data_IF_260007683761
#
_entry.id   IF_260007683761
#
_cell.length_a   1.000
_cell.length_b   1.000
_cell.length_c   1.000
_cell.angle_alpha   90.00
_cell.angle_beta   90.00
_cell.angle_gamma   90.00
#
_symmetry.space_group_name_H-M   'P 1'
#
loop_
_entity.id
_entity.type
_entity.pdbx_description
1 polymer ?
#
# COMPACT_ATOMS: atom_id res chain seq x y z
N UNK A 1 82.05 43.70 -15.97
CA UNK A 1 82.80 42.57 -16.52
C UNK A 1 81.96 41.40 -15.15
N UNK A 2 81.03 40.80 -14.97
CA UNK A 2 80.31 40.34 -14.01
C UNK A 2 80.34 40.59 -12.42
N UNK A 3 79.10 40.04 -11.88
CA UNK A 3 77.94 39.17 -11.67
C UNK A 3 78.02 39.28 -10.01
N UNK A 4 76.67 38.78 -10.27
CA UNK A 4 76.18 38.52 -8.40
C UNK A 4 74.98 39.95 -8.21
N UNK A 5 73.76 40.41 -8.22
CA UNK A 5 72.22 39.07 -7.92
C UNK A 5 72.35 38.26 -6.57
N UNK A 6 71.14 38.94 -5.77
CA UNK A 6 70.28 38.69 -5.25
C UNK A 6 69.82 39.68 -4.14
N UNK A 7 68.83 40.45 -4.63
CA UNK A 7 67.99 40.74 -3.39
C UNK A 7 66.69 40.30 -3.25
N UNK A 8 65.97 39.93 -2.06
CA UNK A 8 64.73 40.00 -1.86
C UNK A 8 63.72 40.62 -2.65
N UNK A 9 62.61 40.53 -3.18
CA UNK A 9 61.53 40.76 -3.66
C UNK A 9 60.17 40.61 -3.07
N UNK A 10 59.69 40.86 -1.87
CA UNK A 10 58.49 39.96 -1.45
C UNK A 10 57.21 40.58 -1.79
N UNK A 11 56.93 39.48 -2.98
CA UNK A 11 55.40 40.30 -3.36
C UNK A 11 53.94 40.41 -2.30
N UNK A 12 53.67 41.09 -2.17
CA UNK A 12 52.39 40.99 -1.22
C UNK A 12 51.52 41.70 -2.32
N UNK A 13 50.32 39.98 -2.34
CA UNK A 13 49.74 40.21 -3.24
C UNK A 13 48.53 40.11 -2.44
N UNK A 14 47.82 41.51 -2.27
CA UNK A 14 46.50 41.68 -2.16
C UNK A 14 45.33 40.96 -2.72
N UNK A 15 44.65 39.19 -2.57
CA UNK A 15 44.07 39.05 -2.59
C UNK A 15 42.54 39.57 -1.80
N UNK A 16 41.75 40.23 -2.65
CA UNK A 16 40.23 40.48 -2.32
C UNK A 16 39.58 39.07 -1.91
N UNK A 17 39.30 38.74 -1.01
CA UNK A 17 38.39 37.87 -1.02
C UNK A 17 37.54 37.88 -0.70
N UNK A 18 36.60 37.99 -2.09
CA UNK A 18 35.12 37.57 -1.78
C UNK A 18 34.44 36.89 -0.96
N UNK A 19 34.00 37.44 0.33
CA UNK A 19 33.37 36.78 1.20
C UNK A 19 31.85 36.21 0.50
N UNK A 20 31.84 34.87 0.09
CA UNK A 20 30.40 34.40 -0.02
C UNK A 20 29.52 34.55 0.72
N UNK A 21 28.96 35.40 1.20
CA UNK A 21 27.81 35.52 2.59
C UNK A 21 27.29 34.62 1.50
N UNK A 22 27.24 33.02 2.23
CA UNK A 22 26.26 31.81 2.21
C UNK A 22 24.79 32.81 3.34
N UNK A 23 23.55 32.95 2.23
CA UNK A 23 22.50 33.41 2.69
C UNK A 23 22.53 32.24 3.22
N UNK A 24 22.47 32.09 4.92
CA UNK A 24 22.07 31.85 5.50
C UNK A 24 20.47 31.53 5.66
N UNK A 25 19.90 30.41 4.93
CA UNK A 25 18.28 30.03 5.37
C UNK A 25 17.78 31.05 6.47
N UNK A 26 17.52 31.58 7.19
CA UNK A 26 16.61 31.65 8.05
C UNK A 26 15.64 30.56 8.59
N UNK A 27 16.04 29.79 9.51
CA UNK A 27 15.13 28.91 9.97
C UNK A 27 13.81 29.23 11.07
N UNK A 28 12.90 29.90 10.38
CA UNK A 28 11.71 30.58 11.35
C UNK A 28 11.30 29.60 12.07
N UNK A 29 10.75 29.43 13.39
CA UNK A 29 10.59 28.44 14.26
C UNK A 29 8.32 28.78 14.66
N UNK A 30 7.76 28.36 13.59
CA UNK A 30 6.37 28.91 14.08
C UNK A 30 5.54 27.93 14.86
N UNK A 31 4.62 28.38 15.36
CA UNK A 31 3.72 27.25 16.51
C UNK A 31 2.98 26.54 15.18
N UNK A 32 3.51 25.21 15.94
CA UNK A 32 2.43 24.17 15.07
C UNK A 32 1.39 23.21 15.42
N UNK A 33 0.32 23.21 14.67
CA UNK A 33 -1.02 23.50 15.45
C UNK A 33 -1.03 21.84 14.67
N UNK A 34 -1.83 21.15 15.66
CA UNK A 34 -1.68 19.63 15.39
C UNK A 34 -3.17 19.08 15.19
N UNK A 35 -3.23 18.90 13.65
CA UNK A 35 -4.17 18.58 12.87
C UNK A 35 -5.10 17.09 13.04
N UNK A 36 -6.43 16.43 12.63
CA UNK A 36 -6.54 15.41 12.10
C UNK A 36 -7.42 15.45 11.15
N UNK A 37 -6.81 14.72 10.07
CA UNK A 37 -7.80 14.48 8.70
C UNK A 37 -8.33 12.54 8.92
N UNK A 38 -9.26 12.86 8.45
CA UNK A 38 -10.43 10.87 8.51
C UNK A 38 -10.44 11.13 7.29
N UNK A 39 -10.22 9.61 6.79
CA UNK A 39 -10.64 9.44 5.41
C UNK A 39 -11.27 7.62 5.82
N UNK A 40 -12.18 7.69 5.10
CA UNK A 40 -12.92 6.56 5.17
C UNK A 40 -12.74 5.75 4.15
N UNK A 41 -12.16 4.66 4.50
CA UNK A 41 -11.47 3.47 3.32
C UNK A 41 -12.34 1.92 2.72
N UNK A 42 -12.85 2.14 1.77
CA UNK A 42 -13.34 0.75 1.23
C UNK A 42 -12.25 0.24 -0.03
N UNK A 43 -12.59 -1.43 0.67
CA UNK A 43 -11.80 -2.37 -0.28
C UNK A 43 -12.62 -3.14 -0.65
N UNK A 44 -13.14 -3.00 -2.10
CA UNK A 44 -14.01 -4.12 -2.56
C UNK A 44 -13.08 -5.71 -2.58
N UNK A 45 -13.79 -6.40 -1.71
CA UNK A 45 -13.02 -7.83 -2.41
C UNK A 45 -12.94 -8.43 -3.26
N UNK A 46 -13.56 -8.11 -4.59
CA UNK A 46 -13.22 -8.25 -6.14
C UNK A 46 -11.68 -8.05 -6.28
N UNK A 47 -11.19 -6.98 -5.80
CA UNK A 47 -10.01 -6.78 -6.07
C UNK A 47 -8.84 -7.45 -5.26
N UNK A 48 -9.00 -7.99 -3.40
CA UNK A 48 -8.52 -9.19 -4.00
C UNK A 48 -8.68 -10.06 -4.22
N UNK A 49 -9.93 -10.62 -4.57
CA UNK A 49 -9.93 -12.00 -5.48
C UNK A 49 -9.19 -11.67 -6.91
N UNK A 50 -8.75 -10.63 -7.54
CA UNK A 50 -8.13 -10.34 -9.43
C UNK A 50 -6.69 -10.44 -8.34
N UNK A 51 -6.49 -9.77 -7.46
CA UNK A 51 -4.72 -9.96 -7.17
C UNK A 51 -4.62 -11.45 -6.72
N UNK A 52 -5.48 -12.12 -6.18
CA UNK A 52 -5.06 -14.10 -5.71
C UNK A 52 -4.72 -14.36 -7.56
N UNK A 53 -6.26 -13.98 -8.21
CA UNK A 53 -6.34 -14.69 -9.29
C UNK A 53 -5.17 -14.36 -10.25
N UNK A 54 -4.99 -13.59 -10.20
CA UNK A 54 -3.57 -13.28 -11.07
C UNK A 54 -2.51 -14.15 -10.71
N UNK A 55 -2.11 -13.87 -9.13
CA UNK A 55 -0.80 -14.64 -8.47
C UNK A 55 -1.22 -16.11 -8.85
N UNK A 56 -1.98 -16.98 -8.97
CA UNK A 56 -2.13 -18.43 -9.29
C UNK A 56 -2.67 -18.72 -10.63
N UNK A 57 -1.62 -19.65 -11.07
CA UNK A 57 -1.71 -20.25 -12.20
C UNK A 57 -2.90 -21.24 -12.57
N UNK A 58 -3.25 -21.37 -13.40
CA UNK A 58 -4.07 -22.18 -14.05
C UNK A 58 -4.12 -23.78 -13.22
N UNK A 59 -2.97 -24.50 -14.07
CA UNK A 59 -2.21 -25.59 -13.65
C UNK A 59 -1.47 -25.14 -12.13
N UNK A 60 -2.29 -25.81 -10.79
CA UNK A 60 -1.81 -25.27 -9.34
C UNK A 60 -1.37 -27.12 -8.74
N UNK A 61 -1.06 -28.10 -9.44
CA UNK A 61 0.04 -28.74 -9.21
C UNK A 61 0.19 -29.64 -10.12
N UNK A 62 0.87 -30.78 -10.17
CA UNK A 62 1.21 -31.92 -10.95
C UNK A 62 2.24 -32.54 -10.49
N UNK A 63 1.98 -33.77 -10.42
CA UNK A 63 2.69 -35.44 -10.21
C UNK A 63 2.62 -36.05 -11.44
N UNK A 64 3.64 -35.96 -12.42
CA UNK A 64 3.90 -37.01 -13.23
C UNK A 64 4.50 -38.29 -13.45
N UNK A 65 5.19 -38.66 -11.60
CA UNK A 65 5.80 -39.43 -11.99
C UNK A 65 5.16 -40.84 -11.17
N UNK A 66 5.80 -42.39 -11.22
CA UNK A 66 5.06 -43.18 -10.46
C UNK A 66 5.73 -43.90 -9.68
N UNK A 67 7.00 -43.18 -9.79
CA UNK A 67 8.58 -44.01 -8.36
C UNK A 67 8.67 -43.16 -7.33
N UNK A 68 8.07 -41.80 -7.60
CA UNK A 68 8.17 -40.82 -6.29
C UNK A 68 7.52 -40.98 -5.17
N UNK A 69 7.64 -40.43 -4.22
CA UNK A 69 7.23 -40.75 -3.05
C UNK A 69 6.49 -42.31 -2.78
N UNK A 70 7.68 -42.53 -2.34
CA UNK A 70 7.66 -44.12 -2.02
C UNK A 70 7.42 -45.40 -3.15
N UNK A 71 6.94 -44.94 -4.38
CA UNK A 71 6.62 -46.23 -5.45
C UNK A 71 5.38 -46.13 -4.99
N UNK A 72 4.51 -44.98 -5.27
CA UNK A 72 2.68 -45.04 -4.82
C UNK A 72 2.21 -45.21 -6.12
N UNK A 73 3.01 -45.53 -7.39
CA UNK A 73 2.06 -45.37 -8.53
C UNK A 73 1.29 -44.45 -8.74
N UNK A 74 1.16 -43.67 -8.29
CA UNK A 74 0.22 -42.01 -8.36
C UNK A 74 0.38 -41.00 -9.33
N UNK A 75 -0.49 -40.77 -10.29
CA UNK A 75 -0.17 -39.19 -10.89
C UNK A 75 -1.90 -38.46 -10.85
N UNK A 76 -0.98 -37.15 -10.42
CA UNK A 76 -1.79 -36.35 -10.21
C UNK A 76 -1.84 -34.88 -10.31
N UNK A 77 -3.37 -34.51 -11.59
CA UNK A 77 -3.19 -33.07 -12.18
C UNK A 77 -4.26 -32.32 -11.61
N UNK A 78 -4.12 -30.44 -10.89
CA UNK A 78 -4.80 -30.05 -10.55
C UNK A 78 -5.27 -28.73 -11.03
N UNK A 79 -6.20 -28.51 -11.82
CA UNK A 79 -6.49 -26.95 -12.07
C UNK A 79 -7.38 -26.00 -11.86
N UNK A 80 -7.16 -25.21 -11.84
CA UNK A 80 -8.20 -24.31 -11.27
C UNK A 80 -9.22 -23.85 -12.51
N UNK A 81 -10.20 -24.19 -12.44
CA UNK A 81 -11.55 -24.03 -13.58
C UNK A 81 -11.91 -22.70 -13.99
N UNK A 82 -12.10 -21.41 -12.74
CA UNK A 82 -12.61 -20.65 -12.32
C UNK A 82 -11.91 -19.96 -11.42
N UNK A 83 -11.97 -18.73 -11.63
CA UNK A 83 -11.39 -17.64 -11.00
C UNK A 83 -12.09 -17.79 -8.76
N UNK A 84 -11.00 -17.60 -7.94
CA UNK A 84 -11.32 -17.98 -6.87
C UNK A 84 -11.64 -17.10 -6.27
N UNK A 85 -13.66 -17.26 -5.49
CA UNK A 85 -14.23 -16.28 -4.93
C UNK A 85 -14.06 -16.23 -3.80
N UNK A 86 -13.82 -14.91 -3.46
CA UNK A 86 -13.78 -14.45 -1.85
C UNK A 86 -15.52 -13.62 -1.63
N UNK A 87 -16.04 -13.79 -0.51
CA UNK A 87 -17.39 -14.06 -0.17
C UNK A 87 -17.04 -13.62 1.23
N UNK A 88 -17.34 -12.11 1.78
CA UNK A 88 -17.58 -11.72 3.05
C UNK A 88 -18.17 -12.24 4.23
N UNK A 89 -17.53 -12.90 4.94
CA UNK A 89 -18.87 -13.16 6.18
C UNK A 89 -19.24 -12.14 7.30
N UNK A 90 -19.75 -12.92 8.28
CA UNK A 90 -19.95 -12.39 9.78
C UNK A 90 -18.49 -12.44 10.66
N UNK A 91 -18.01 -11.56 11.70
CA UNK A 91 -17.52 -11.61 12.44
C UNK A 91 -15.60 -11.89 11.67
N UNK A 92 -15.43 -10.60 10.85
CA UNK A 92 -14.42 -10.73 10.13
C UNK A 92 -13.92 -11.88 9.25
N UNK A 93 -14.83 -12.82 8.71
CA UNK A 93 -14.25 -14.10 8.81
C UNK A 93 -14.64 -13.76 6.52
N UNK A 94 -13.96 -14.32 5.88
CA UNK A 94 -14.16 -14.30 4.26
C UNK A 94 -14.39 -15.74 3.75
N UNK A 95 -15.45 -16.15 3.31
CA UNK A 95 -15.13 -17.23 2.53
C UNK A 95 -14.51 -17.57 1.25
N UNK A 96 -14.14 -18.53 1.20
CA UNK A 96 -13.01 -18.72 0.11
C UNK A 96 -13.27 -20.18 -0.80
N UNK A 97 -13.78 -19.83 -2.09
CA UNK A 97 -14.48 -20.95 -3.07
C UNK A 97 -13.29 -20.86 -4.31
N UNK A 98 -12.76 -22.28 -4.35
CA UNK A 98 -11.76 -22.66 -5.14
C UNK A 98 -12.38 -23.55 -6.22
N UNK A 99 -12.49 -23.45 -7.66
CA UNK A 99 -13.25 -24.55 -8.61
C UNK A 99 -12.26 -25.10 -8.80
N UNK A 100 -11.86 -26.52 -8.73
CA UNK A 100 -11.12 -27.75 -9.32
C UNK A 100 -11.28 -28.28 -10.02
N UNK A 101 -10.80 -28.73 -10.92
CA UNK A 101 -11.31 -29.89 -11.71
C UNK A 101 -9.48 -31.10 -11.87
N UNK A 102 -9.72 -32.19 -11.16
CA UNK A 102 -8.67 -32.95 -11.03
C UNK A 102 -8.86 -34.23 -12.10
N UNK A 103 -7.36 -34.33 -12.59
CA UNK A 103 -6.96 -36.20 -13.13
C UNK A 103 -5.93 -36.72 -12.28
N UNK A 104 -6.55 -38.00 -11.91
CA UNK A 104 -5.78 -38.46 -11.27
C UNK A 104 -5.72 -39.75 -12.12
N UNK A 105 -4.14 -40.74 -11.89
CA UNK A 105 -3.98 -41.96 -12.51
C UNK A 105 -3.81 -43.13 -11.11
N UNK A 106 -3.86 -44.02 -11.06
CA UNK A 106 -3.39 -44.87 -10.04
C UNK A 106 -3.11 -46.39 -10.99
N UNK A 107 -1.95 -46.98 -10.75
CA UNK A 107 -1.65 -48.15 -11.17
C UNK A 107 -1.97 -49.17 -9.68
N UNK A 108 -2.69 -49.96 -10.02
CA UNK A 108 -3.36 -51.68 -9.38
C UNK A 108 -2.98 -52.15 -9.91
N UNK A 109 -2.22 -53.14 -8.90
CA UNK A 109 -1.56 -54.39 -9.01
C UNK A 109 -0.23 -54.51 -8.21
N UNK A 110 0.57 -55.81 -7.67
CA UNK A 110 1.05 -56.00 -6.83
C UNK A 110 2.72 -57.00 -7.38
N UNK A 111 3.50 -56.77 -6.93
CA UNK A 111 4.77 -57.67 -7.80
C UNK A 111 5.38 -57.20 -9.02
N UNK A 112 5.33 -56.02 -9.18
CA UNK A 112 5.79 -55.06 -10.61
C UNK A 112 4.92 -54.80 -11.66
N UNK A 113 3.53 -55.57 -11.29
CA UNK A 113 3.07 -55.89 -12.75
C UNK A 113 1.78 -54.88 -12.23
N UNK A 114 0.98 -53.53 -12.77
CA UNK A 114 0.25 -52.89 -12.23
C UNK A 114 -0.83 -52.04 -13.82
N UNK A 115 -1.74 -52.02 -13.50
CA UNK A 115 -2.96 -51.72 -14.81
C UNK A 115 -3.29 -50.47 -14.10
N UNK A 116 -3.28 -49.44 -15.16
CA UNK A 116 -3.65 -47.92 -14.80
C UNK A 116 -4.83 -47.83 -15.03
N UNK A 117 -5.32 -46.86 -13.77
CA UNK A 117 -6.53 -46.61 -14.25
C UNK A 117 -6.95 -44.95 -13.86
N UNK A 118 -7.51 -44.39 -14.50
CA UNK A 118 -7.45 -42.98 -14.24
C UNK A 118 -9.30 -42.63 -13.84
N UNK A 119 -9.30 -41.23 -13.53
CA UNK A 119 -10.41 -40.64 -13.26
C UNK A 119 -10.51 -39.14 -13.27
N UNK A 120 -11.41 -38.24 -14.43
CA UNK A 120 -11.44 -36.76 -14.05
C UNK A 120 -12.67 -36.60 -13.39
N UNK A 121 -12.54 -35.60 -12.52
CA UNK A 121 -13.44 -35.07 -11.84
C UNK A 121 -13.84 -33.49 -11.24
N UNK A 122 -14.35 -32.61 -10.89
CA UNK A 122 -14.19 -31.73 -10.65
C UNK A 122 -15.23 -31.59 -9.37
N UNK A 123 -14.43 -30.24 -8.38
CA UNK A 123 -14.80 -30.13 -7.04
C UNK A 123 -15.09 -28.53 -6.86
N UNK A 124 -15.89 -28.27 -6.00
CA UNK A 124 -15.70 -26.34 -5.58
C UNK A 124 -15.30 -27.03 -3.95
N UNK A 125 -14.01 -26.42 -3.47
CA UNK A 125 -13.44 -26.72 -1.94
C UNK A 125 -13.63 -25.11 -1.79
N UNK A 126 -14.48 -25.28 -0.16
CA UNK A 126 -14.75 -24.09 0.33
C UNK A 126 -13.98 -24.10 2.09
N UNK A 127 -13.50 -22.68 1.96
CA UNK A 127 -12.42 -22.53 2.97
C UNK A 127 -13.27 -21.20 3.99
N UNK A 128 -12.87 -20.79 5.27
CA UNK A 128 -13.31 -19.70 5.88
C UNK A 128 -11.81 -19.29 6.48
N UNK A 129 -11.55 -17.99 6.18
CA UNK A 129 -10.40 -17.32 6.65
C UNK A 129 -10.85 -16.66 8.07
N UNK A 130 -10.07 -16.06 8.66
CA UNK A 130 -10.20 -14.76 9.39
C UNK A 130 -9.17 -13.91 9.59
N UNK A 131 -9.15 -12.85 9.69
CA UNK A 131 -8.09 -11.92 9.25
C UNK A 131 -7.68 -11.37 10.50
N UNK A 132 -6.47 -10.99 10.53
CA UNK A 132 -6.20 -10.13 11.34
C UNK A 132 -5.04 -9.18 10.81
N UNK A 133 -5.55 -7.52 10.99
CA UNK A 133 -4.98 -7.08 10.11
C UNK A 133 -3.77 -6.49 11.76
N UNK A 134 -2.31 -6.08 11.41
CA UNK A 134 -1.61 -5.98 12.31
C UNK A 134 -1.18 -4.40 12.47
N UNK A 135 -0.57 -4.02 13.37
CA UNK A 135 -0.36 -2.30 13.76
C UNK A 135 0.81 -2.04 12.65
N UNK A 136 1.87 -3.27 12.65
CA UNK A 136 2.89 -3.17 11.05
C UNK A 136 2.67 -2.82 9.79
N UNK A 137 1.41 -2.81 9.62
CA UNK A 137 0.62 -2.52 7.74
C UNK A 137 0.65 -4.43 7.65
N UNK A 138 0.74 -5.79 7.90
CA UNK A 138 0.58 -7.03 7.74
C UNK A 138 -0.41 -7.46 8.25
N UNK A 139 -0.96 -8.32 7.50
CA UNK A 139 -2.08 -9.13 7.18
C UNK A 139 -1.60 -10.44 7.58
N UNK A 140 -2.71 -10.82 9.22
CA UNK A 140 -2.48 -12.11 9.28
C UNK A 140 -4.08 -12.93 8.67
N UNK A 141 -3.51 -14.62 8.71
CA UNK A 141 -4.61 -15.18 8.44
C UNK A 141 -4.81 -16.23 8.90
N UNK A 142 -5.87 -16.86 9.35
CA UNK A 142 -6.41 -18.30 9.30
C UNK A 142 -7.16 -18.88 9.52
N UNK A 143 -7.14 -19.87 8.44
CA UNK A 143 -7.88 -20.66 7.08
C UNK A 143 -8.05 -22.20 7.71
N UNK A 144 -9.91 -22.11 7.94
CA UNK A 144 -9.97 -23.66 8.62
C UNK A 144 -10.88 -23.81 7.03
N UNK A 145 -10.89 -25.51 7.12
CA UNK A 145 -11.74 -26.13 5.87
C UNK A 145 -13.19 -26.05 6.46
N UNK A 146 -13.79 -25.55 4.98
CA UNK A 146 -15.34 -25.32 4.93
C UNK A 146 -16.28 -26.26 4.31
N UNK A 147 -15.60 -27.71 4.22
CA UNK A 147 -16.17 -28.82 3.04
C UNK A 147 -15.87 -28.48 1.64
N UNK A 148 -16.77 -29.40 0.78
CA UNK A 148 -16.36 -29.32 -0.76
C UNK A 148 -17.55 -29.81 -1.08
N UNK A 149 -17.81 -29.11 -2.34
CA UNK A 149 -19.13 -29.92 -3.32
C UNK A 149 -18.47 -30.40 -4.36
N UNK A 150 -19.33 -31.53 -4.81
CA UNK A 150 -18.99 -32.10 -6.53
C UNK A 150 -19.69 -31.24 -7.12
N UNK A 151 -18.83 -30.89 -8.17
CA UNK A 151 -19.60 -30.69 -9.60
C UNK A 151 -19.65 -31.99 -10.41
N UNK A 152 -18.52 -32.92 -10.78
CA UNK A 152 -18.60 -34.12 -11.27
C UNK A 152 -17.85 -34.84 -10.34
N UNK A 153 -18.46 -36.32 -9.95
CA UNK A 153 -18.29 -37.27 -9.29
C UNK A 153 -16.97 -38.58 -10.06
N UNK A 154 -16.42 -38.47 -8.83
CA UNK A 154 -14.78 -39.50 -9.96
C UNK A 154 -15.72 -41.01 -10.02
N UNK A 155 -15.08 -41.34 -11.16
CA UNK A 155 -15.81 -42.60 -11.35
C UNK A 155 -14.54 -43.60 -12.36
N UNK A 156 -13.86 -44.56 -12.00
CA UNK A 156 -12.89 -45.60 -13.22
C UNK A 156 -14.31 -46.29 -13.76
N UNK A 157 -13.85 -46.19 -15.13
CA UNK A 157 -14.61 -46.48 -16.40
C UNK A 157 -13.65 -47.44 -17.06
N UNK A 158 -14.36 -48.36 -16.71
CA UNK A 158 -14.00 -49.90 -17.49
C UNK A 158 -14.86 -50.57 -18.62
N UNK A 159 -15.15 -48.95 -19.63
CA UNK A 159 -15.97 -49.71 -20.61
C UNK A 159 -17.58 -49.54 -20.16
N UNK A 160 -17.78 -51.42 -20.07
CA UNK A 160 -18.72 -51.64 -19.74
C UNK A 160 -19.47 -51.62 -18.21
N UNK A 161 -18.29 -51.12 -17.25
CA UNK A 161 -18.73 -50.82 -15.79
C UNK A 161 -18.24 -49.56 -15.63
N UNK A 162 -18.76 -49.30 -14.82
CA UNK A 162 -18.35 -47.85 -13.95
C UNK A 162 -18.90 -47.66 -12.61
N UNK A 163 -17.85 -47.78 -11.50
CA UNK A 163 -17.09 -47.98 -10.51
C UNK A 163 -16.98 -46.65 -9.92
N UNK A 164 -18.04 -46.02 -9.17
CA UNK A 164 -17.51 -45.15 -8.24
C UNK A 164 -16.75 -45.17 -7.53
N UNK A 165 -16.14 -44.07 -7.15
CA UNK A 165 -14.93 -44.08 -6.51
C UNK A 165 -14.79 -42.85 -5.37
N UNK A 166 -16.37 -42.13 -5.48
CA UNK A 166 -16.58 -40.81 -4.52
C UNK A 166 -15.79 -41.11 -2.97
N UNK A 167 -16.34 -42.05 -2.39
CA UNK A 167 -15.44 -42.05 -1.10
C UNK A 167 -14.27 -42.42 -0.71
N UNK A 168 -13.17 -43.06 -1.55
CA UNK A 168 -11.86 -43.21 -1.57
C UNK A 168 -11.44 -41.83 -1.68
N UNK A 169 -12.11 -40.53 -2.75
CA UNK A 169 -11.52 -39.49 -3.09
C UNK A 169 -11.65 -38.58 -2.39
N UNK A 170 -13.20 -38.67 -1.35
CA UNK A 170 -13.73 -37.84 -0.50
C UNK A 170 -12.44 -37.70 0.68
N UNK A 171 -12.40 -38.94 1.36
CA UNK A 171 -11.43 -38.86 2.44
C UNK A 171 -10.07 -38.40 1.85
N UNK A 172 -9.22 -38.48 0.58
CA UNK A 172 -7.99 -37.62 0.61
C UNK A 172 -8.04 -36.21 0.49
N UNK A 173 -9.57 -35.71 0.01
CA UNK A 173 -9.92 -34.08 -0.19
C UNK A 173 -10.07 -33.58 1.06
N UNK A 174 -10.53 -34.23 2.09
CA UNK A 174 -10.82 -33.73 3.56
C UNK A 174 -9.51 -33.71 4.27
N UNK A 175 -8.65 -34.63 3.61
CA UNK A 175 -6.61 -34.00 4.05
C UNK A 175 -6.71 -33.24 3.29
N UNK A 176 -6.43 -33.34 2.31
CA UNK A 176 -5.60 -32.16 1.32
C UNK A 176 -6.31 -30.68 1.64
N UNK A 177 -7.68 -30.37 2.25
CA UNK A 177 -8.14 -29.61 2.61
C UNK A 177 -7.61 -28.78 3.88
N UNK A 178 -7.17 -29.73 4.70
CA UNK A 178 -6.22 -29.11 5.97
C UNK A 178 -4.67 -28.72 5.56
N UNK A 179 -4.18 -29.23 4.47
CA UNK A 179 -2.88 -28.68 4.08
C UNK A 179 -3.59 -27.88 3.15
N UNK A 180 -4.37 -27.51 2.37
CA UNK A 180 -4.59 -26.30 1.42
C UNK A 180 -4.53 -25.05 2.38
N UNK A 181 -5.04 -25.60 3.80
CA UNK A 181 -5.50 -24.18 4.90
C UNK A 181 -4.02 -23.56 5.11
N UNK A 182 -3.23 -24.15 5.31
CA UNK A 182 -1.90 -23.82 5.41
C UNK A 182 -1.63 -22.76 4.34
N UNK A 183 -1.55 -23.84 3.16
CA UNK A 183 -0.84 -23.01 2.22
C UNK A 183 -1.80 -21.56 1.25
N UNK A 184 -2.93 -21.56 2.24
CA UNK A 184 -3.88 -20.49 1.71
C UNK A 184 -3.11 -18.99 2.65
N UNK A 185 -3.14 -19.86 3.93
CA UNK A 185 -2.32 -18.40 4.89
C UNK A 185 -1.02 -18.34 4.18
N UNK A 186 -0.27 -18.86 4.13
CA UNK A 186 1.11 -18.61 3.35
C UNK A 186 1.30 -17.75 1.84
N UNK A 187 0.42 -18.15 0.91
CA UNK A 187 0.22 -17.39 0.17
C UNK A 187 -1.03 -16.11 0.39
N UNK A 188 -1.41 -15.85 1.33
CA UNK A 188 -2.08 -14.07 1.56
C UNK A 188 -1.43 -13.89 2.15
N UNK A 189 -0.17 -14.14 3.40
CA UNK A 189 0.49 -13.80 3.82
C UNK A 189 1.70 -12.91 2.79
N UNK A 190 1.86 -13.40 1.88
CA UNK A 190 2.99 -13.10 1.24
C UNK A 190 2.67 -12.10 0.57
N UNK A 191 1.27 -11.48 0.10
CA UNK A 191 0.37 -11.18 -0.83
C UNK A 191 -0.42 -9.77 0.03
N UNK A 192 -0.33 -9.47 0.90
CA UNK A 192 -1.17 -8.99 2.37
C UNK A 192 -0.41 -8.24 2.88
N UNK A 193 0.75 -7.65 2.54
CA UNK A 193 1.66 -6.88 2.83
C UNK A 193 1.64 -5.71 2.54
N UNK A 194 1.34 -4.96 3.30
CA UNK A 194 1.33 -3.27 3.20
C UNK A 194 2.67 -2.10 3.17
N UNK A 195 3.12 -2.87 4.14
CA UNK A 195 4.26 -1.47 4.52
C UNK A 195 4.80 -0.77 3.32
N UNK A 196 5.22 -1.50 2.15
CA UNK A 196 5.88 -0.41 1.23
C UNK A 196 4.77 0.64 0.80
N UNK A 197 3.18 0.19 0.44
CA UNK A 197 2.35 1.01 0.15
C UNK A 197 2.23 2.50 1.74
N UNK A 198 2.16 2.13 2.52
CA UNK A 198 2.39 2.99 3.63
C UNK A 198 3.37 3.88 3.64
N UNK A 199 4.89 3.62 3.16
CA UNK A 199 6.02 3.89 2.86
C UNK A 199 5.59 5.08 1.83
N UNK A 200 4.88 4.83 1.13
CA UNK A 200 5.07 5.40 -0.44
C UNK A 200 3.86 6.42 0.00
N UNK A 201 3.10 6.09 0.58
CA UNK A 201 1.81 7.00 1.07
C UNK A 201 2.14 8.08 1.81
N UNK A 202 2.84 7.55 2.91
CA UNK A 202 3.88 9.04 4.23
C UNK A 202 4.82 9.82 3.30
N UNK A 203 5.70 9.20 2.45
CA UNK A 203 6.40 9.83 2.10
C UNK A 203 5.94 11.50 1.10
N UNK A 204 4.96 10.34 0.10
CA UNK A 204 4.07 11.58 -0.86
C UNK A 204 3.27 12.30 0.32
N UNK A 205 2.52 11.97 1.00
CA UNK A 205 1.99 13.33 2.13
C UNK A 205 3.26 14.28 2.51
N UNK A 206 4.47 13.92 2.97
CA UNK A 206 5.33 15.02 3.61
C UNK A 206 6.06 15.58 2.31
N UNK A 207 5.88 15.69 1.18
CA UNK A 207 6.03 16.18 -0.16
C UNK A 207 5.30 17.70 0.15
N UNK A 208 6.19 18.91 -0.37
CA UNK A 208 5.71 20.63 -0.22
C UNK A 208 4.55 20.08 -1.58
N UNK A 209 3.62 20.54 -0.94
CA UNK A 209 2.26 20.96 -2.22
C UNK A 209 2.26 22.37 -2.46
N UNK A 210 2.74 22.81 -4.27
CA UNK A 210 1.96 24.02 -4.19
C UNK A 210 0.31 24.27 -3.74
N UNK A 211 -0.04 24.95 -3.70
CA UNK A 211 -1.70 25.52 -3.25
C UNK A 211 -2.20 26.19 -3.73
N UNK A 212 -1.32 27.18 -4.43
CA UNK A 212 -1.25 28.57 -4.85
C UNK A 212 -0.02 29.44 -6.35
N UNK A 213 -0.33 28.86 -7.26
CA UNK A 213 0.36 29.40 -8.17
C UNK A 213 0.66 30.91 -8.10
N UNK A 214 -0.87 31.23 -8.03
CA UNK A 214 -0.64 32.98 -8.12
C UNK A 214 -0.01 33.84 -7.37
N UNK A 215 -0.36 33.31 -5.52
CA UNK A 215 0.83 34.02 -4.66
C UNK A 215 1.84 32.83 -4.31
N UNK A 216 2.37 32.03 -5.26
CA UNK A 216 3.24 31.04 -5.04
C UNK A 216 3.09 30.48 -3.69
N UNK A 217 2.20 30.22 -2.95
CA UNK A 217 2.07 29.34 -1.68
C UNK A 217 1.96 27.89 -2.03
N UNK A 218 2.69 27.17 -0.68
CA UNK A 218 3.36 26.06 -0.42
C UNK A 218 2.87 25.64 1.01
N UNK A 219 2.17 24.21 0.94
CA UNK A 219 1.81 23.61 1.82
C UNK A 219 2.79 22.62 2.40
N UNK A 220 3.49 22.94 3.50
CA UNK A 220 4.20 21.40 3.89
C UNK A 220 3.55 20.89 5.07
N UNK A 221 2.92 19.92 4.89
CA UNK A 221 2.57 18.43 6.22
C UNK A 221 3.38 17.95 6.23
N UNK A 222 3.27 17.80 7.78
CA UNK A 222 4.17 17.02 8.48
C UNK A 222 3.43 15.68 9.16
N UNK A 223 3.51 14.39 8.55
CA UNK A 223 2.85 13.99 9.45
C UNK A 223 3.03 13.07 10.64
N UNK A 224 2.41 12.97 11.71
CA UNK A 224 3.08 12.53 13.29
C UNK A 224 2.42 11.29 13.51
N UNK A 225 1.34 10.23 13.14
CA UNK A 225 0.78 9.20 13.93
C UNK A 225 -0.23 8.67 13.10
N UNK A 226 -0.60 7.60 12.74
CA UNK A 226 -1.84 6.93 11.75
C UNK A 226 -2.70 6.19 13.04
N UNK A 227 -3.57 6.29 12.95
CA UNK A 227 -4.68 5.94 13.39
C UNK A 227 -5.69 5.12 13.01
N UNK A 228 -6.34 3.59 13.10
CA UNK A 228 -7.03 2.76 12.18
C UNK A 228 -8.29 2.36 13.11
N UNK A 229 -9.30 2.69 12.25
CA UNK A 229 -10.78 1.69 12.74
C UNK A 229 -10.63 -0.08 12.86
N UNK A 230 -10.96 -0.82 13.66
CA UNK A 230 -11.16 -2.21 13.42
C UNK A 230 -12.10 -2.19 11.77
N UNK A 231 -11.62 -3.20 11.14
CA UNK A 231 -11.99 -3.72 9.82
C UNK A 231 -13.44 -4.11 10.47
N UNK A 232 -14.52 -3.55 9.06
CA UNK A 232 -15.62 -3.86 8.77
C UNK A 232 -15.97 -4.76 7.83
N UNK A 233 -16.61 -6.14 7.77
CA UNK A 233 -17.00 -6.55 6.50
C UNK A 233 -18.45 -6.70 6.71
N UNK A 234 -18.52 -6.44 5.13
CA UNK A 234 -20.03 -6.32 4.53
C UNK A 234 -20.59 -6.86 3.29
N UNK A 235 -20.49 -7.60 3.32
CA UNK A 235 -20.75 -8.69 1.68
C UNK A 235 -19.40 -9.13 0.96
N UNK A 236 -19.39 -7.88 0.09
CA UNK A 236 -18.62 -7.67 -0.93
C UNK A 236 -17.23 -6.81 -0.63
N UNK A 237 -17.20 -6.31 0.32
CA UNK A 237 -16.32 -5.23 0.83
C UNK A 237 -15.82 -4.96 2.60
N UNK A 238 -14.59 -4.15 2.45
CA UNK A 238 -14.18 -4.12 3.67
C UNK A 238 -13.85 -2.47 3.92
N UNK A 239 -14.77 -2.58 5.54
CA UNK A 239 -14.52 -0.65 5.44
C UNK A 239 -13.57 -0.87 6.72
N UNK A 240 -13.05 0.56 6.75
CA UNK A 240 -12.11 1.32 7.66
C UNK A 240 -11.95 2.89 7.78
N UNK A 241 -11.73 3.41 8.52
CA UNK A 241 -11.01 4.63 8.44
C UNK A 241 -9.62 4.89 8.69
N UNK A 242 -9.37 5.56 8.22
CA UNK A 242 -7.77 5.95 8.43
C UNK A 242 -7.66 7.16 8.96
N UNK A 243 -7.12 7.47 10.04
CA UNK A 243 -6.51 8.96 10.94
C UNK A 243 -5.49 9.46 10.76
N UNK A 244 -5.03 10.62 10.53
CA UNK A 244 -3.89 11.16 10.50
C UNK A 244 -3.36 12.02 11.02
N UNK A 245 -2.79 11.77 11.91
CA UNK A 245 -2.47 13.58 12.90
C UNK A 245 -1.48 14.03 11.92
N UNK A 246 -1.39 15.37 11.77
CA UNK A 246 -0.52 15.97 11.43
C UNK A 246 -0.21 17.65 11.76
N UNK A 247 1.22 17.96 11.18
CA UNK A 247 0.93 19.67 11.47
C UNK A 247 0.85 20.05 9.96
N UNK A 248 0.64 21.21 10.13
CA UNK A 248 -0.02 22.09 8.65
C UNK A 248 0.91 23.22 8.74
N UNK A 249 1.69 23.56 7.65
CA UNK A 249 2.33 25.08 7.49
C UNK A 249 2.26 25.28 5.99
N UNK A 250 1.86 26.86 5.66
CA UNK A 250 2.15 27.15 4.22
C UNK A 250 3.16 28.50 4.32
N UNK A 251 4.02 28.16 2.92
CA UNK A 251 5.02 29.17 3.04
C UNK A 251 4.48 29.43 1.85
N UNK A 252 4.70 30.84 1.54
CA UNK A 252 4.62 31.70 0.39
C UNK A 252 6.33 32.39 -0.43
N UNK A 253 6.22 32.07 -1.76
CA UNK A 253 7.56 32.56 -1.85
C UNK A 253 8.12 31.47 -2.23
N UNK A 254 8.56 30.91 -1.50
CA UNK A 254 9.79 30.08 -1.65
C UNK A 254 8.73 28.40 -1.65
N UNK A 255 9.28 27.36 -1.77
CA UNK A 255 9.19 26.15 -1.62
C UNK A 255 9.87 25.67 -0.50
N UNK A 256 8.79 25.03 0.28
CA UNK A 256 9.75 24.40 1.69
C UNK A 256 10.45 23.41 1.66
N UNK A 257 11.69 22.98 1.97
CA UNK A 257 12.45 22.21 1.85
C UNK A 257 11.50 20.93 2.38
N UNK A 258 10.82 19.65 1.81
CA UNK A 258 10.80 18.36 2.06
C UNK A 258 11.02 17.53 3.15
N UNK A 259 10.30 17.43 4.23
CA UNK A 259 11.00 16.27 5.02
C UNK A 259 11.56 15.27 4.86
N UNK A 260 12.62 14.38 5.58
CA UNK A 260 12.81 13.52 5.21
C UNK A 260 12.56 12.06 4.88
N UNK A 261 12.41 11.68 3.80
CA UNK A 261 11.86 10.33 3.73
C UNK A 261 11.98 8.72 4.72
N UNK A 262 11.12 8.10 4.61
CA UNK A 262 10.70 6.85 5.52
C UNK A 262 11.49 6.21 4.56
N UNK A 263 12.10 4.93 4.95
CA UNK A 263 12.15 4.07 4.45
C UNK A 263 11.37 2.30 4.78
N UNK A 264 11.10 3.00 6.24
CA UNK A 264 10.00 1.75 6.81
C UNK A 264 9.02 2.44 7.36
N UNK A 265 7.73 1.45 7.08
CA UNK A 265 6.33 2.02 7.72
C UNK A 265 6.52 2.32 8.96
N UNK A 266 6.14 3.52 9.80
CA UNK A 266 5.94 3.54 10.87
C UNK A 266 4.15 2.91 11.51
N UNK A 267 4.75 2.29 12.56
CA UNK A 267 3.00 1.44 12.90
C UNK A 267 1.93 2.24 13.65
N UNK A 268 0.76 1.88 12.98
CA UNK A 268 -0.71 2.65 13.36
C UNK A 268 -0.63 2.38 14.80
N UNK A 269 -1.76 2.82 15.15
CA UNK A 269 -2.63 2.26 16.35
C UNK A 269 -4.19 1.95 16.33
N UNK A 270 -4.61 1.47 16.61
CA UNK A 270 -6.21 0.88 16.55
C UNK A 270 -6.63 2.25 17.71
N UNK A 271 -8.33 2.93 17.05
CA UNK A 271 -8.73 3.60 17.49
C UNK A 271 -10.30 3.18 17.13
N UNK A 272 -11.56 2.82 18.51
CA UNK A 272 -12.39 2.24 18.34
C UNK A 272 -13.77 3.19 17.67
N UNK A 273 -13.26 4.23 17.40
CA UNK A 273 -13.89 5.49 16.43
C UNK A 273 -12.66 6.55 15.59
N UNK A 274 -12.92 6.99 14.59
CA UNK A 274 -12.20 8.31 13.88
C UNK A 274 -13.39 9.40 13.88
N UNK A 275 -13.39 10.86 14.28
CA UNK A 275 -14.04 11.41 14.36
C UNK A 275 -14.30 11.45 12.76
N UNK A 276 -15.72 11.99 12.23
CA UNK A 276 -16.01 12.51 10.44
C UNK A 276 -15.32 13.53 10.61
N UNK A 277 -14.15 14.08 10.80
CA UNK A 277 -14.07 15.22 10.82
C UNK A 277 -12.82 15.58 9.75
N UNK A 278 -12.65 16.65 8.74
CA UNK A 278 -11.24 16.97 7.78
C UNK A 278 -11.18 18.23 8.80
N UNK A 279 -10.38 18.32 9.27
CA UNK A 279 -10.25 19.53 10.15
C UNK A 279 -8.73 19.62 10.26
N UNK A 280 -8.34 20.53 8.92
CA UNK A 280 -7.15 20.98 8.66
C UNK A 280 -6.64 22.77 9.11
N UNK A 281 -5.96 22.66 10.43
CA UNK A 281 -5.60 24.06 10.66
C UNK A 281 -4.17 24.12 10.28
N UNK A 282 -3.71 24.92 9.59
CA UNK A 282 -2.59 25.80 8.93
C UNK A 282 -1.73 26.96 9.76
N UNK A 283 -0.70 27.21 9.84
CA UNK A 283 -0.41 28.80 10.12
C UNK A 283 0.39 28.87 8.67
N UNK A 284 0.04 30.46 8.61
CA UNK A 284 0.77 30.99 7.31
C UNK A 284 2.03 31.73 7.57
N UNK A 285 2.93 31.17 6.95
CA UNK A 285 4.23 31.88 6.55
C UNK A 285 4.24 32.88 5.43
N UNK A 286 4.20 34.34 5.48
CA UNK A 286 4.23 35.35 4.72
C UNK A 286 5.25 36.60 5.02
N UNK A 287 6.96 35.58 4.04
CA UNK A 287 7.80 36.64 4.59
C UNK A 287 7.23 38.39 4.14
N UNK A 288 7.64 39.51 4.83
CA UNK A 288 7.44 40.66 4.85
C UNK A 288 8.28 41.14 3.08
N UNK A 289 8.85 40.62 2.25
CA UNK A 289 9.23 40.89 1.00
C UNK A 289 8.22 40.49 0.25
N UNK A 290 7.44 39.21 0.35
CA UNK A 290 6.05 38.90 -0.34
C UNK A 290 4.94 39.45 0.25
N UNK A 291 5.10 39.76 1.45
CA UNK A 291 3.75 40.49 1.68
C UNK A 291 3.46 41.63 1.09
N UNK A 292 5.25 42.50 1.14
CA UNK A 292 4.70 44.24 0.00
C UNK A 292 4.78 43.69 -1.21
N UNK A 293 5.05 42.41 -2.03
CA UNK A 293 4.78 42.15 -3.54
C UNK A 293 3.50 41.93 -3.58
N UNK A 294 2.78 41.27 -2.31
CA UNK A 294 1.24 41.27 -2.84
C UNK A 294 0.41 42.19 -2.76
N UNK A 295 1.13 43.57 -1.48
CA UNK A 295 0.44 44.83 -1.30
C UNK A 295 0.34 45.02 -2.82
N UNK A 296 1.90 45.33 -3.35
CA UNK A 296 2.37 46.11 -4.46
C UNK A 296 1.43 46.03 -6.04
N UNK A 297 1.19 43.99 -5.98
CA UNK A 297 0.71 44.07 -6.91
C UNK A 297 -0.72 44.36 -6.95
N UNK A 298 -1.50 44.56 -5.70
CA UNK A 298 -2.92 45.00 -5.64
C UNK A 298 -3.05 46.14 -6.00
N UNK A 299 -2.05 47.32 -5.44
CA UNK A 299 -2.68 48.42 -4.83
C UNK A 299 -1.58 49.28 -5.97
N UNK A 300 -0.43 49.52 -6.32
CA UNK A 300 -0.01 49.96 -7.08
C UNK A 300 -0.41 50.27 -8.11
N UNK A 301 0.07 51.82 -8.18
CA UNK A 301 -0.79 52.82 -9.15
C UNK A 301 -2.28 52.95 -9.33
N UNK A 302 -3.07 52.18 -8.33
CA UNK A 302 -4.51 52.65 -8.16
C UNK A 302 -4.58 54.19 -7.43
N UNK A 303 -5.38 54.59 -8.31
CA UNK A 303 -6.50 55.95 -7.39
C UNK A 303 -7.15 55.71 -6.37
N UNK A 304 -7.11 56.70 -5.31
CA UNK A 304 -8.55 56.48 -4.83
C UNK A 304 -9.29 57.87 -4.47
N UNK A 305 -9.70 57.91 -4.26
CA UNK A 305 -10.80 59.53 -3.81
C UNK A 305 -11.12 59.40 -2.16
N UNK A 306 -10.42 60.84 -1.88
CA UNK A 306 -10.12 60.92 -0.61
C UNK A 306 -10.78 62.78 -0.59
N UNK A 307 -12.19 62.14 -0.14
CA UNK A 307 -12.82 63.49 -0.28
C UNK A 307 -12.97 64.36 -1.36
N UNK A 308 -12.73 65.66 -1.53
CA UNK A 308 -12.44 66.45 -3.31
C UNK A 308 -11.09 66.22 -3.81
N UNK A 309 -9.86 65.37 -3.27
CA UNK A 309 -9.20 65.11 -3.32
C UNK A 309 -8.40 63.18 -4.05
N UNK A 310 -7.70 63.05 -5.26
CA UNK A 310 -6.82 61.98 -5.07
C UNK A 310 -5.55 61.73 -5.17
N UNK A 311 -5.89 60.47 -4.37
CA UNK A 311 -4.46 60.03 -3.81
C UNK A 311 -4.03 58.64 -5.14
N UNK A 312 -2.42 58.83 -5.59
CA UNK A 312 -2.26 57.57 -6.25
C UNK A 312 -1.33 56.79 -5.35
N UNK A 313 -1.35 55.52 -5.16
CA UNK A 313 -0.41 54.98 -4.65
C UNK A 313 0.82 54.41 -5.88
N UNK A 314 2.36 54.77 -4.87
CA UNK A 314 3.50 55.12 -5.58
C UNK A 314 4.50 53.86 -4.89
N UNK A 315 4.38 53.42 -3.96
CA UNK A 315 5.16 51.90 -3.22
C UNK A 315 3.98 51.89 -2.09
N UNK A 316 4.37 51.10 -1.98
CA UNK A 316 3.66 49.58 -0.57
C UNK A 316 4.85 48.98 0.05
N UNK A 317 5.43 49.06 1.28
CA UNK A 317 6.29 47.86 1.60
C UNK A 317 5.04 47.30 3.61
N UNK A 318 5.25 46.33 3.63
CA UNK A 318 5.12 46.18 4.67
C UNK A 318 6.08 45.44 5.40
N UNK A 319 6.29 46.13 6.80
CA UNK A 319 7.18 45.83 7.57
C UNK A 319 6.21 44.95 9.15
N UNK A 320 7.68 44.95 10.00
CA UNK A 320 7.33 44.68 11.70
C UNK A 320 7.73 45.84 12.07
N UNK A 321 7.53 45.49 13.60
CA UNK A 321 7.94 46.41 14.65
C UNK A 321 8.87 45.75 15.29
#
# INVERSE_FOLDING_TARGET
MKIIKILFLVAFINTFGQTNVESQTVVYNFPKIKSNITMPVTIPLSEISNMINTSVKELIYQDDSYTDNNNDQFKVKVWKTRPIRLVGGTNQNILIEIPLKIWAEKGIGTLGIYTYQNTTFETVMSFNTTLTFQNNWTITTNTKPNGFRWVTKPVLDFGKIQIPITSIVEKNLIEQQQKFCKTIDQQMASQLNFQQYAVTAWNAFSQPFNISEEYNTWLKVSPIAVNITPLKFYANQINTNIGIDIYSETFTGTKPEASQPIKTALNFSFSPSLGDNFLLQTTANIPYTEASNIARKTFLNKEFDIRDSKVKITDIRVYGI
#
